data_IF_184097666498
#
_entry.id   IF_184097666498
#
_cell.length_a   1.000
_cell.length_b   1.000
_cell.length_c   1.000
_cell.angle_alpha   90.00
_cell.angle_beta   90.00
_cell.angle_gamma   90.00
#
_symmetry.space_group_name_H-M   'P 1'
#
loop_
_entity.id
_entity.type
_entity.pdbx_description
1 polymer ?
#
# COMPACT_ATOMS: atom_id res chain seq x y z
N UNK A 1 2.57 15.08 -20.76
CA UNK A 1 3.23 14.95 -19.50
C UNK A 1 3.52 14.04 -18.99
N UNK A 2 4.32 13.77 -18.18
CA UNK A 2 4.42 11.97 -17.78
C UNK A 2 3.09 11.88 -16.75
N UNK A 3 2.51 10.38 -17.45
CA UNK A 3 1.38 10.21 -15.87
C UNK A 3 1.89 10.02 -14.33
N UNK A 4 0.77 10.61 -13.59
CA UNK A 4 0.84 10.51 -12.55
C UNK A 4 1.18 9.14 -11.78
N UNK A 5 0.55 7.86 -11.82
CA UNK A 5 0.29 6.81 -11.89
C UNK A 5 -0.01 6.01 -13.00
N UNK A 6 0.43 4.69 -13.08
CA UNK A 6 0.11 3.92 -14.47
C UNK A 6 -1.05 3.42 -14.14
N UNK A 7 -2.07 4.31 -14.61
CA UNK A 7 -3.73 4.06 -13.78
C UNK A 7 -4.17 2.61 -14.64
N UNK A 8 -3.63 2.08 -15.73
CA UNK A 8 -4.01 0.65 -16.31
C UNK A 8 -3.67 -0.32 -14.90
N UNK A 9 -2.72 -0.41 -14.86
CA UNK A 9 -1.95 -1.21 -14.21
C UNK A 9 -2.60 -0.95 -13.02
N UNK A 10 -2.61 -0.14 -12.41
CA UNK A 10 -3.64 0.85 -11.01
C UNK A 10 -4.75 -0.43 -10.76
N UNK A 11 -6.00 0.21 -11.93
CA UNK A 11 -7.18 -0.34 -12.15
C UNK A 11 -6.98 -1.88 -11.94
N UNK A 12 -6.13 -2.26 -12.73
CA UNK A 12 -6.48 -4.04 -12.86
C UNK A 12 -6.02 -4.75 -11.46
N UNK A 13 -5.24 -3.96 -10.45
CA UNK A 13 -4.89 -4.21 -9.05
C UNK A 13 -6.22 -5.01 -8.63
N UNK A 14 -6.58 -6.52 -7.83
CA UNK A 14 -7.69 -7.03 -7.36
C UNK A 14 -8.17 -5.82 -6.32
N UNK A 15 -9.44 -6.17 -6.13
CA UNK A 15 -9.94 -5.89 -4.97
C UNK A 15 -9.54 -6.28 -3.31
N UNK A 16 -10.27 -5.81 -2.61
CA UNK A 16 -9.37 -5.92 -1.39
C UNK A 16 -10.03 -7.63 -0.89
N UNK A 17 -11.27 -8.36 -1.34
CA UNK A 17 -11.96 -9.61 -0.70
C UNK A 17 -10.79 -10.34 -2.12
N UNK A 18 -10.68 -9.92 -2.91
CA UNK A 18 -9.88 -10.74 -4.10
C UNK A 18 -8.03 -10.98 -3.44
N UNK A 19 -8.06 -9.95 -2.94
CA UNK A 19 -6.43 -9.77 -2.27
C UNK A 19 -6.53 -10.99 -1.23
N UNK A 20 -7.52 -10.52 -0.29
CA UNK A 20 -7.61 -11.17 0.73
C UNK A 20 -7.60 -12.97 0.94
N UNK A 21 -8.23 -13.40 -0.30
CA UNK A 21 -8.08 -14.53 -0.99
C UNK A 21 -6.94 -15.20 -0.76
N UNK A 22 -6.38 -14.62 -2.19
CA UNK A 22 -5.12 -14.94 -2.49
C UNK A 22 -4.13 -14.90 -1.93
N UNK A 23 -3.93 -13.70 -0.41
CA UNK A 23 -3.01 -14.06 0.34
C UNK A 23 -3.52 -15.48 1.85
N UNK A 24 -4.73 -15.66 1.81
CA UNK A 24 -5.29 -17.41 2.63
C UNK A 24 -4.29 -18.28 1.68
N UNK A 25 -3.75 -18.40 0.55
CA UNK A 25 -3.32 -19.10 -0.35
C UNK A 25 -2.21 -20.25 1.13
N UNK A 26 -2.24 -21.72 0.99
CA UNK A 26 -1.45 -21.95 2.05
C UNK A 26 0.10 -21.58 1.72
N UNK A 27 0.98 -21.75 2.75
CA UNK A 27 2.43 -21.07 2.54
C UNK A 27 2.75 -19.50 2.19
N UNK A 28 1.05 -19.07 1.92
CA UNK A 28 1.58 -17.25 2.18
C UNK A 28 2.23 -16.79 3.51
N UNK A 29 1.82 -16.93 4.23
CA UNK A 29 2.10 -16.50 5.96
C UNK A 29 3.28 -17.19 6.18
N UNK A 30 4.06 -18.52 5.62
CA UNK A 30 4.99 -18.86 5.40
C UNK A 30 6.62 -17.88 4.97
N UNK A 31 5.95 -17.81 3.44
CA UNK A 31 6.77 -16.83 2.59
C UNK A 31 6.95 -15.54 3.27
N UNK A 32 5.69 -15.03 3.98
CA UNK A 32 5.49 -13.01 4.39
C UNK A 32 6.80 -13.50 5.77
N UNK A 33 7.05 -14.40 6.38
CA UNK A 33 7.66 -14.22 7.80
C UNK A 33 8.89 -15.11 7.62
N UNK A 34 9.21 -15.86 6.38
CA UNK A 34 10.53 -15.74 5.95
C UNK A 34 10.96 -15.62 4.79
N UNK A 35 11.38 -16.01 3.53
CA UNK A 35 11.86 -15.02 2.57
C UNK A 35 11.61 -13.14 2.18
N UNK A 36 10.31 -13.03 2.27
CA UNK A 36 10.12 -12.00 2.01
C UNK A 36 10.56 -10.99 3.39
N UNK A 37 10.30 -11.13 4.76
CA UNK A 37 10.99 -10.82 6.08
C UNK A 37 12.46 -10.38 5.93
N UNK A 38 13.02 -11.68 5.76
CA UNK A 38 14.95 -11.87 5.23
C UNK A 38 15.08 -10.60 4.42
N UNK A 39 14.64 -10.31 3.23
CA UNK A 39 14.94 -9.25 2.51
C UNK A 39 14.54 -7.16 3.12
N UNK A 40 13.48 -7.73 3.48
CA UNK A 40 13.26 -6.51 4.22
C UNK A 40 14.26 -6.22 5.65
N UNK A 41 14.57 -7.36 6.32
CA UNK A 41 16.51 -7.25 7.28
C UNK A 41 17.36 -6.98 6.70
N UNK A 42 17.76 -7.98 5.67
CA UNK A 42 18.62 -7.54 5.10
C UNK A 42 19.09 -5.97 4.59
N UNK A 43 17.79 -5.71 4.26
CA UNK A 43 18.21 -4.32 3.47
C UNK A 43 17.81 -3.13 4.41
N UNK A 44 17.57 -3.51 5.78
CA UNK A 44 16.77 -2.70 6.78
C UNK A 44 15.96 -1.72 6.16
N UNK A 45 15.30 -1.71 5.37
CA UNK A 45 14.06 -1.77 4.62
C UNK A 45 12.50 -1.63 5.98
N UNK A 46 12.63 -2.56 7.08
CA UNK A 46 11.85 -2.85 8.17
C UNK A 46 11.69 -1.56 8.74
N UNK A 47 12.56 -0.28 8.88
CA UNK A 47 13.18 0.56 9.62
C UNK A 47 11.93 1.51 9.28
N UNK A 48 11.40 1.87 7.38
CA UNK A 48 10.70 2.57 6.86
C UNK A 48 9.57 2.22 6.52
N UNK A 49 9.54 0.66 5.77
CA UNK A 49 8.63 0.42 4.95
C UNK A 49 7.92 -1.09 5.73
N UNK A 50 6.74 -1.27 5.47
CA UNK A 50 5.90 -2.81 5.54
C UNK A 50 5.80 -3.28 4.05
N UNK A 51 5.43 -4.62 4.56
CA UNK A 51 4.98 -5.31 3.08
C UNK A 51 3.44 -4.73 3.17
N UNK A 52 3.06 -4.42 1.89
CA UNK A 52 1.30 -4.04 1.57
C UNK A 52 0.33 -4.99 0.80
N UNK A 53 -0.48 -5.85 0.99
CA UNK A 53 -1.07 -6.64 0.34
C UNK A 53 -1.79 -5.57 -0.91
N UNK A 54 -1.68 -5.59 -1.96
CA UNK A 54 -2.36 -5.05 -3.00
C UNK A 54 -3.85 -4.83 -3.54
N UNK A 55 -4.40 -3.59 -3.67
CA UNK A 55 -6.16 -3.90 -3.61
C UNK A 55 -5.89 -2.77 -4.15
N UNK A 56 -6.80 -2.06 -5.02
CA UNK A 56 -7.79 -1.21 -5.76
C UNK A 56 -8.38 -0.60 -4.36
N UNK A 57 -8.46 0.35 -4.14
CA UNK A 57 -9.65 1.62 -3.35
C UNK A 57 -10.84 2.02 -4.47
N UNK A 58 -10.35 2.72 -5.72
CA UNK A 58 -10.74 3.05 -6.53
C UNK A 58 -10.96 3.26 -8.16
N UNK A 59 -11.11 3.75 -8.98
CA UNK A 59 -10.50 3.60 -10.08
C UNK A 59 -9.79 5.40 -9.91
N UNK A 60 -8.89 4.99 -11.20
CA UNK A 60 -8.11 6.49 -11.04
C UNK A 60 -8.31 6.56 -12.76
N UNK A 61 -8.51 7.83 -12.92
CA UNK A 61 -8.34 8.16 -14.44
C UNK A 61 -6.77 8.43 -14.94
N UNK A 62 -6.63 8.73 -16.05
CA UNK A 62 -5.23 8.65 -16.96
C UNK A 62 -4.15 9.76 -16.43
N UNK A 63 -5.05 11.11 -15.47
CA UNK A 63 -4.63 12.11 -15.19
C UNK A 63 -4.34 12.03 -13.54
N UNK A 64 -4.90 11.67 -12.65
CA UNK A 64 -5.40 11.52 -11.63
C UNK A 64 -4.81 10.03 -10.60
N UNK A 65 -4.24 10.40 -9.14
CA UNK A 65 -4.08 9.89 -8.27
C UNK A 65 -4.46 9.46 -6.97
N UNK A 66 -4.48 8.63 -6.23
CA UNK A 66 -5.11 8.83 -4.85
C UNK A 66 -4.07 9.64 -3.98
N UNK A 67 -4.55 10.89 -3.53
CA UNK A 67 -3.90 10.99 -2.91
C UNK A 67 -4.24 11.69 -1.55
N UNK A 68 -3.61 10.93 -0.04
CA UNK A 68 -3.91 11.00 1.27
C UNK A 68 -3.59 12.85 1.56
N UNK A 69 -4.42 13.17 2.40
CA UNK A 69 -4.19 14.62 3.14
C UNK A 69 -4.94 14.14 4.19
N UNK A 70 -3.92 14.25 5.35
CA UNK A 70 -4.38 14.13 6.86
C UNK A 70 -4.97 12.99 7.25
N UNK A 71 -5.05 11.36 6.51
CA UNK A 71 -4.96 10.51 6.72
C UNK A 71 -6.42 10.37 5.81
N UNK A 72 -7.02 11.48 4.92
CA UNK A 72 -8.14 10.87 4.36
C UNK A 72 -7.36 10.95 2.79
N UNK A 73 -8.02 10.10 2.29
CA UNK A 73 -7.80 9.60 0.82
C UNK A 73 -8.77 10.22 -0.63
N UNK A 74 -8.09 10.82 -1.42
CA UNK A 74 -8.64 12.05 -2.33
C UNK A 74 -8.30 11.34 -3.62
N UNK A 75 -9.01 11.25 -4.47
CA UNK A 75 -8.95 11.79 -6.19
C UNK A 75 -8.44 12.83 -6.44
N UNK A 76 -7.05 13.12 -6.74
CA UNK A 76 -6.40 14.43 -7.80
C UNK A 76 -5.71 13.93 -8.67
N UNK A 77 -6.12 14.98 -9.08
CA UNK A 77 -5.53 15.61 -10.84
C UNK A 77 -4.16 16.37 -10.64
N UNK A 78 -3.57 16.73 -11.55
CA UNK A 78 -2.58 17.41 -11.81
C UNK A 78 -2.89 18.55 -11.61
N UNK A 79 -3.84 19.51 -11.75
CA UNK A 79 -4.23 20.73 -11.05
C UNK A 79 -4.41 20.71 -9.65
N UNK A 80 -5.20 19.47 -9.12
CA UNK A 80 -5.33 19.82 -7.76
C UNK A 80 -3.97 19.65 -6.84
N UNK A 81 -2.89 18.56 -7.34
CA UNK A 81 -1.78 18.38 -6.81
C UNK A 81 -0.71 19.80 -7.24
N UNK A 82 -0.84 20.73 -8.15
CA UNK A 82 -0.11 21.86 -8.40
C UNK A 82 -0.73 23.31 -7.27
N UNK A 83 -2.19 23.04 -7.00
CA UNK A 83 -2.57 23.77 -6.05
C UNK A 83 -1.66 23.54 -4.50
N UNK A 84 -1.88 22.32 -4.11
CA UNK A 84 -1.19 22.05 -2.91
C UNK A 84 0.09 22.33 -2.84
N UNK A 85 1.11 22.12 -3.53
CA UNK A 85 2.18 21.87 -4.00
C UNK A 85 2.55 23.88 -3.73
N UNK A 86 1.67 24.43 -4.07
CA UNK A 86 1.69 26.21 -4.41
C UNK A 86 1.91 26.40 -2.43
N UNK A 87 1.13 26.19 -1.80
CA UNK A 87 0.79 25.83 -0.56
C UNK A 87 1.73 25.63 0.19
N UNK A 88 3.16 25.30 0.05
CA UNK A 88 4.73 25.07 -0.01
C UNK A 88 4.79 23.14 0.61
N UNK A 89 3.82 22.80 -0.06
CA UNK A 89 3.96 21.16 0.00
C UNK A 89 4.37 20.49 -0.99
N UNK A 90 4.89 19.14 -0.79
CA UNK A 90 5.06 18.18 -1.85
C UNK A 90 3.90 16.57 -2.11
N UNK A 91 3.44 16.36 -3.52
CA UNK A 91 2.86 15.27 -2.88
C UNK A 91 4.31 13.88 -3.52
N UNK A 92 4.24 12.98 -2.60
CA UNK A 92 5.25 11.82 -2.84
C UNK A 92 4.64 10.76 -2.33
N UNK A 93 4.63 9.43 -3.02
CA UNK A 93 4.77 7.98 -3.26
C UNK A 93 4.70 7.97 -1.84
N UNK A 94 3.27 6.88 -1.12
CA UNK A 94 3.63 6.37 -0.14
C UNK A 94 3.75 4.95 -0.04
N UNK A 95 2.95 4.40 -1.27
CA UNK A 95 2.46 3.28 -1.42
C UNK A 95 2.93 2.63 -2.47
N UNK A 96 3.63 1.44 -2.95
CA UNK A 96 3.88 1.38 -4.13
C UNK A 96 3.76 -0.30 -4.76
N UNK A 97 2.91 -0.32 -5.88
CA UNK A 97 2.67 -1.57 -6.49
C UNK A 97 3.69 -1.99 -6.98
N UNK A 98 3.47 -3.59 -7.30
CA UNK A 98 4.38 -4.20 -7.86
C UNK A 98 3.85 -4.93 -9.38
N UNK A 99 4.16 -4.56 -10.46
CA UNK A 99 3.21 -5.14 -11.25
C UNK A 99 4.20 -5.45 -12.44
N UNK A 100 4.48 -6.95 -13.40
CA UNK A 100 5.53 -7.06 -14.26
C UNK A 100 6.44 -6.98 -14.23
N UNK A 101 7.37 -7.31 -13.11
CA UNK A 101 8.86 -7.11 -12.74
C UNK A 101 9.16 -5.55 -12.19
N UNK A 102 7.91 -4.79 -12.09
CA UNK A 102 7.98 -3.62 -11.91
C UNK A 102 7.53 -2.90 -10.39
N UNK A 103 8.55 -2.05 -9.47
CA UNK A 103 8.10 -1.15 -8.57
C UNK A 103 7.28 0.03 -8.75
N UNK A 104 6.42 0.20 -8.75
CA UNK A 104 5.54 1.44 -9.22
C UNK A 104 5.08 2.44 -8.37
N UNK A 105 4.81 3.78 -8.37
CA UNK A 105 3.98 4.34 -7.29
C UNK A 105 2.35 3.75 -7.40
N UNK A 106 1.65 4.15 -6.59
CA UNK A 106 0.24 3.66 -6.34
C UNK A 106 -0.33 4.35 -5.44
N UNK A 107 0.15 4.67 -4.40
CA UNK A 107 -0.63 5.97 -3.76
C UNK A 107 0.43 7.12 -3.08
N UNK A 108 0.02 8.38 -2.55
CA UNK A 108 0.46 9.49 -2.19
C UNK A 108 0.37 9.91 -0.77
N UNK A 109 1.32 10.79 -0.76
CA UNK A 109 0.53 11.64 0.88
C UNK A 109 1.10 13.25 0.09
N UNK A 110 0.43 14.58 1.05
CA UNK A 110 0.63 15.46 0.81
C UNK A 110 1.49 15.34 1.93
N UNK A 111 2.69 15.96 1.85
CA UNK A 111 3.56 16.49 3.51
C UNK A 111 4.46 17.74 3.14
N UNK A 112 3.85 18.48 4.03
CA UNK A 112 5.30 19.46 4.17
C UNK A 112 6.88 19.66 2.79
N UNK A 113 7.18 20.54 2.42
CA UNK A 113 8.49 20.39 1.06
C UNK A 113 9.83 20.02 2.07
N UNK A 114 9.54 20.50 3.35
CA UNK A 114 11.02 20.15 4.13
C UNK A 114 10.82 18.88 4.55
N UNK A 115 9.61 17.85 4.35
CA UNK A 115 9.76 16.91 5.30
C UNK A 115 10.47 15.86 4.39
N UNK A 116 11.68 15.18 5.04
CA UNK A 116 12.34 13.84 4.22
C UNK A 116 11.50 12.96 3.61
N UNK A 117 11.12 12.32 2.60
CA UNK A 117 10.60 11.46 2.08
C UNK A 117 10.74 9.95 1.43
N UNK A 118 10.86 9.16 2.06
CA UNK A 118 11.60 7.43 1.70
C UNK A 118 11.47 7.34 0.36
N UNK A 119 12.37 6.70 -0.27
CA UNK A 119 12.36 5.31 -1.77
C UNK A 119 12.65 4.64 -1.41
N UNK A 120 12.21 3.30 -1.71
CA UNK A 120 12.66 2.16 -1.96
C UNK A 120 14.00 2.13 -2.33
N UNK A 121 15.04 1.62 -1.89
CA UNK A 121 16.20 1.52 -2.90
C UNK A 121 16.34 0.61 -3.89
N UNK A 122 17.09 0.49 -4.91
CA UNK A 122 17.01 -0.13 -6.18
C UNK A 122 17.30 -1.48 -6.03
N UNK A 123 18.16 -1.62 -4.84
CA UNK A 123 18.64 -2.78 -4.28
C UNK A 123 17.32 -3.44 -3.50
N UNK A 124 17.12 -3.09 -2.81
CA UNK A 124 15.67 -3.75 -2.16
C UNK A 124 15.05 -3.65 -3.13
N UNK A 125 14.61 -2.94 -3.91
CA UNK A 125 13.72 -3.55 -5.49
C UNK A 125 13.79 -4.53 -6.11
N UNK A 126 15.00 -5.11 -6.35
CA UNK A 126 15.79 -5.63 -7.17
C UNK A 126 15.35 -7.24 -6.55
N UNK A 127 15.82 -7.23 -5.33
CA UNK A 127 15.81 -8.49 -4.43
C UNK A 127 14.43 -9.05 -4.37
N UNK A 128 13.54 -7.84 -3.83
CA UNK A 128 12.15 -7.89 -3.07
C UNK A 128 11.41 -8.33 -4.87
N UNK A 129 11.90 -8.05 -5.67
CA UNK A 129 11.00 -8.38 -6.97
C UNK A 129 11.14 -9.85 -7.32
N UNK A 130 12.63 -10.12 -7.09
CA UNK A 130 13.42 -11.70 -7.49
C UNK A 130 12.05 -12.62 -6.55
N UNK A 131 12.42 -12.16 -4.87
CA UNK A 131 11.46 -13.12 -3.92
C UNK A 131 10.16 -13.31 -4.53
N UNK A 132 9.66 -12.21 -4.32
CA UNK A 132 8.08 -12.29 -4.86
C UNK A 132 7.71 -13.10 -5.93
N UNK A 133 8.84 -12.96 -7.37
CA UNK A 133 8.80 -13.97 -8.30
C UNK A 133 9.15 -15.41 -8.03
N UNK A 134 10.09 -15.65 -7.17
CA UNK A 134 10.00 -17.20 -7.20
C UNK A 134 9.27 -17.55 -6.14
N UNK A 135 8.59 -17.08 -5.15
CA UNK A 135 7.50 -17.74 -4.24
C UNK A 135 6.38 -17.75 -4.95
N UNK A 136 5.78 -17.65 -5.89
CA UNK A 136 4.73 -17.26 -6.84
C UNK A 136 3.96 -15.75 -6.08
N UNK A 137 4.49 -14.95 -5.29
CA UNK A 137 3.68 -14.05 -5.24
C UNK A 137 4.01 -12.08 -5.48
N UNK A 138 4.04 -12.69 -7.08
CA UNK A 138 4.22 -11.31 -7.84
C UNK A 138 2.68 -10.87 -8.39
N UNK A 139 2.69 -9.46 -8.05
CA UNK A 139 1.26 -9.14 -8.05
C UNK A 139 0.55 -8.64 -6.83
N UNK A 140 0.91 -9.53 -5.57
CA UNK A 140 0.03 -10.10 -4.33
C UNK A 140 0.50 -8.81 -3.41
N UNK A 141 1.70 -8.27 -3.90
CA UNK A 141 2.63 -7.38 -2.71
C UNK A 141 3.51 -6.76 -3.41
N UNK A 142 3.05 -5.23 -2.38
CA UNK A 142 3.87 -3.69 -2.43
C UNK A 142 4.72 -3.36 -1.70
N UNK A 143 4.52 -2.30 -1.38
CA UNK A 143 5.27 -1.89 -0.43
C UNK A 143 4.73 -0.54 -0.19
N UNK A 144 4.44 -0.34 1.48
CA UNK A 144 3.95 0.90 2.04
C UNK A 144 5.14 1.46 2.85
N UNK A 145 4.52 2.95 3.11
CA UNK A 145 5.50 3.50 4.24
C UNK A 145 5.31 2.87 5.77
N UNK A 146 5.67 2.78 6.38
CA UNK A 146 5.64 2.01 8.10
C UNK A 146 5.01 3.54 8.71
N UNK A 147 3.61 3.49 9.25
CA UNK A 147 3.42 4.44 10.12
C UNK A 147 3.75 4.44 11.77
N UNK A 148 3.93 5.76 12.15
CA UNK A 148 4.16 5.33 13.56
C UNK A 148 3.53 4.32 14.49
N UNK A 149 1.92 4.54 14.25
CA UNK A 149 1.67 3.37 14.96
C UNK A 149 0.46 2.33 13.60
N UNK A 150 -0.14 1.42 14.33
CA UNK A 150 -1.10 0.75 13.61
C UNK A 150 -2.18 1.60 12.89
N UNK A 151 -2.73 1.25 12.10
CA UNK A 151 -3.81 2.08 11.27
C UNK A 151 -5.27 1.36 11.24
N UNK A 152 -6.09 1.79 10.74
CA UNK A 152 -7.27 0.64 10.36
C UNK A 152 -7.92 2.20 9.13
N UNK A 153 -8.73 1.40 7.89
CA UNK A 153 -8.56 2.23 6.99
C UNK A 153 -10.49 1.75 6.75
N UNK A 154 -11.18 3.12 6.94
CA UNK A 154 -12.57 2.55 6.78
C UNK A 154 -13.45 3.38 5.65
N UNK A 155 -14.34 3.31 4.85
CA UNK A 155 -15.09 4.15 4.32
C UNK A 155 -16.22 4.73 5.11
N UNK A 156 -16.05 5.96 5.46
CA UNK A 156 -16.95 6.94 5.41
C UNK A 156 -17.13 8.00 4.88
N UNK A 157 -19.00 7.66 4.48
CA UNK A 157 -19.95 8.09 3.46
C UNK A 157 -19.27 8.13 2.41
N UNK A 158 -18.50 8.68 1.49
CA UNK A 158 -17.99 8.37 0.05
C UNK A 158 -16.40 8.52 0.16
N UNK A 159 -15.47 9.17 1.43
CA UNK A 159 -14.37 9.37 1.57
C UNK A 159 -13.63 7.98 2.19
N UNK A 160 -12.25 7.45 1.68
CA UNK A 160 -11.63 6.37 2.72
C UNK A 160 -10.56 7.23 3.52
N UNK A 161 -11.00 6.48 4.60
CA UNK A 161 -10.23 7.65 6.29
C UNK A 161 -9.36 6.33 6.74
N UNK A 162 -8.00 6.79 6.63
CA UNK A 162 -6.91 6.07 7.46
C UNK A 162 -7.26 6.57 9.20
N UNK A 163 -7.71 5.82 9.96
CA UNK A 163 -7.44 5.93 11.53
C UNK A 163 -6.29 5.71 12.35
N UNK A 164 -5.61 6.26 13.34
CA UNK A 164 -4.99 5.23 14.40
C UNK A 164 -5.77 4.67 15.26
N UNK A 165 -4.94 2.98 14.93
CA UNK A 165 -5.55 1.98 15.87
C UNK A 165 -5.11 1.33 16.88
N UNK A 166 -5.74 0.69 17.85
CA UNK A 166 -4.76 0.55 19.34
C UNK A 166 -4.61 -0.80 19.67
N UNK A 167 -4.22 -1.63 18.37
CA UNK A 167 -3.91 -3.03 18.33
C UNK A 167 -4.44 -3.94 19.40
N UNK A 168 -5.81 -3.23 19.81
CA UNK A 168 -6.88 -4.11 20.76
C UNK A 168 -7.24 -5.03 20.21
N UNK A 169 -7.05 -6.47 20.44
CA UNK A 169 -8.22 -7.16 19.69
C UNK A 169 -9.42 -7.54 19.72
N UNK A 170 -10.14 -6.75 20.42
CA UNK A 170 -11.59 -6.80 20.76
C UNK A 170 -11.99 -6.06 19.70
N UNK A 171 -11.35 -5.13 18.49
CA UNK A 171 -12.49 -4.34 17.52
C UNK A 171 -12.84 -5.15 16.70
N UNK A 172 -14.11 -6.03 16.84
CA UNK A 172 -14.09 -6.84 15.30
C UNK A 172 -12.99 -7.34 14.34
N UNK A 173 -12.54 -8.02 14.72
CA UNK A 173 -11.52 -9.07 13.61
C UNK A 173 -12.35 -9.32 12.78
N UNK A 174 -13.51 -9.70 12.81
CA UNK A 174 -14.26 -9.90 11.42
C UNK A 174 -15.18 -9.06 10.46
N UNK A 175 -14.38 -7.80 11.01
CA UNK A 175 -14.52 -6.49 10.45
C UNK A 175 -13.73 -6.03 9.51
N UNK A 176 -12.39 -6.41 8.96
CA UNK A 176 -11.08 -5.88 8.81
C UNK A 176 -10.30 -6.65 8.30
N UNK A 177 -9.95 -6.56 7.09
CA UNK A 177 -8.57 -7.25 6.16
C UNK A 177 -7.23 -6.52 6.81
N UNK A 178 -6.65 -7.79 7.48
CA UNK A 178 -4.70 -7.30 7.37
C UNK A 178 -4.43 -6.87 5.59
N UNK A 179 -4.01 -5.86 5.52
CA UNK A 179 -3.62 -5.46 4.72
C UNK A 179 -1.96 -4.79 4.67
N UNK A 180 -1.50 -4.36 5.72
CA UNK A 180 0.27 -4.01 5.99
C UNK A 180 0.78 -4.54 6.90
N UNK A 181 1.85 -5.13 6.59
CA UNK A 181 2.91 -6.30 7.59
C UNK A 181 3.91 -5.60 8.01
N UNK A 182 4.38 -5.18 9.63
CA UNK A 182 5.72 -4.53 9.62
C UNK A 182 6.67 -6.03 10.25
N UNK A 183 8.12 -5.81 9.96
CA UNK A 183 8.55 -6.64 10.55
C UNK A 183 9.40 -6.39 11.29
N UNK A 184 10.41 -6.65 12.41
CA UNK A 184 10.73 -6.35 13.59
C UNK A 184 11.87 -7.87 13.60
N UNK A 185 12.87 -7.05 13.92
CA UNK A 185 14.33 -7.97 14.43
C UNK A 185 14.05 -9.43 15.06
N UNK A 186 13.75 -9.01 15.83
CA UNK A 186 13.73 -9.67 17.25
C UNK A 186 12.39 -10.53 17.17
N UNK A 187 11.40 -10.59 16.22
CA UNK A 187 9.91 -11.06 15.92
C UNK A 187 10.30 -12.09 15.10
N UNK A 188 10.47 -13.55 15.18
CA UNK A 188 10.31 -14.21 14.13
C UNK A 188 9.09 -14.30 12.83
N UNK A 189 7.95 -13.50 14.28
CA UNK A 189 6.91 -13.29 12.82
C UNK A 189 6.18 -11.69 12.77
N UNK A 190 5.80 -11.55 11.28
CA UNK A 190 5.17 -10.41 10.71
C UNK A 190 4.36 -9.56 11.45
N UNK A 191 3.98 -8.61 12.58
CA UNK A 191 2.83 -8.39 13.24
C UNK A 191 2.12 -7.23 11.97
N UNK A 192 0.63 -7.70 12.27
CA UNK A 192 -0.08 -6.48 11.63
C UNK A 192 0.21 -5.37 11.97
N UNK A 193 0.66 -4.47 10.43
CA UNK A 193 0.38 -2.94 10.68
C UNK A 193 -0.87 -1.96 10.56
N UNK A 194 -1.13 -2.30 9.07
CA UNK A 194 -2.33 -2.18 8.95
C UNK A 194 -3.91 -2.80 8.53
N UNK A 195 -5.29 -2.20 8.18
CA UNK A 195 -6.24 -2.82 7.81
C UNK A 195 -7.07 -2.26 7.69
N UNK A 196 -7.87 -2.83 6.17
CA UNK A 196 -8.79 -2.32 5.78
C UNK A 196 -10.70 -2.80 6.00
N UNK A 197 -11.41 -2.08 6.10
CA UNK A 197 -12.58 -2.53 6.53
C UNK A 197 -13.30 -3.68 5.34
N UNK A 198 -13.56 -4.78 5.85
CA UNK A 198 -14.15 -5.48 4.47
C UNK A 198 -15.34 -4.96 3.72
N UNK A 199 -16.32 -4.18 4.39
CA UNK A 199 -17.23 -2.90 3.51
C UNK A 199 -16.19 -1.91 3.21
N UNK A 200 -15.39 -2.03 2.50
CA UNK A 200 -14.96 -1.56 1.19
C UNK A 200 -14.76 -2.37 0.12
N UNK A 201 -16.66 -1.96 -0.20
CA UNK A 201 -16.49 -2.41 -1.57
C UNK A 201 -16.72 -1.80 -3.18
N UNK A 202 -15.31 -1.73 -3.28
CA UNK A 202 -15.19 -1.16 -4.60
C UNK A 202 -15.30 -1.88 -5.64
N UNK A 203 -16.92 -2.24 -5.59
CA UNK A 203 -17.17 -3.54 -6.89
C UNK A 203 -16.81 -2.85 -8.31
N UNK A 204 -16.30 -3.98 -8.41
CA UNK A 204 -16.35 -4.20 -9.71
C UNK A 204 -14.88 -3.93 -10.56
N UNK A 205 -13.69 -4.35 -11.16
CA UNK A 205 -12.73 -3.82 -12.04
C UNK A 205 -13.45 -2.80 -13.27
N UNK A 206 -13.17 -1.33 -13.70
CA UNK A 206 -13.43 -0.93 -14.20
C UNK A 206 -13.90 -1.62 -15.92
N UNK A 207 -15.22 -1.54 -16.48
CA UNK A 207 -15.11 -2.21 -17.80
C UNK A 207 -14.13 -1.75 -18.86
N UNK A 208 -13.17 -2.76 -19.64
CA UNK A 208 -12.16 -2.18 -20.09
C UNK A 208 -12.85 -2.00 -21.59
N UNK A 209 -12.77 -0.63 -22.02
CA UNK A 209 -13.10 -0.02 -23.07
C UNK A 209 -11.96 -0.34 -24.18
#
# INVERSE_FOLDING_TARGET
MAAIVDHLRYNDLPSLEEANISRQAPSVDDIINGPIRDVFLEHAAYLTFCLYLQHRHHCVGADEAVVKVEGTAHLMDGQAMKDIISFGNKVVPTTWMTSGGKVLPMEFAVVPTATATPAPTPAFIAEFLSVLASNGCDGLFGIDTIAKGAWSEMKIGDASVVVPSNNSDGCDQDKFIPVAFAFEEKKPKFTVHGRCGENHKHSSKPIRK
#
